data_IF_666441326682
#
_entry.id   IF_666441326682
#
_cell.length_a   1.000
_cell.length_b   1.000
_cell.length_c   1.000
_cell.angle_alpha   90.00
_cell.angle_beta   90.00
_cell.angle_gamma   90.00
#
_symmetry.space_group_name_H-M   'P 1'
#
loop_
_entity.id
_entity.type
_entity.pdbx_description
1 polymer ?
#
# COMPACT_ATOMS: atom_id res chain seq x y z
N UNK A 1 -7.20 8.10 14.03
CA UNK A 1 -6.65 9.08 13.85
C UNK A 1 -5.89 8.63 12.30
N UNK A 2 -6.83 9.06 11.21
CA UNK A 2 -6.28 9.13 9.90
C UNK A 2 -5.34 10.49 9.67
N UNK A 3 -4.12 10.25 9.06
CA UNK A 3 -3.58 11.82 8.63
C UNK A 3 -4.25 12.43 7.75
N UNK A 4 -4.34 13.41 7.72
CA UNK A 4 -5.01 14.88 7.14
C UNK A 4 -4.91 14.77 5.52
N UNK A 5 -3.55 14.05 4.84
CA UNK A 5 -3.60 13.84 3.34
C UNK A 5 -4.69 12.63 2.99
N UNK A 6 -5.00 11.16 3.95
CA UNK A 6 -5.63 10.72 3.83
C UNK A 6 -6.89 10.75 4.03
N UNK A 7 -7.44 11.03 4.80
CA UNK A 7 -8.93 11.61 4.77
C UNK A 7 -9.34 12.86 3.67
N UNK A 8 -8.44 13.77 3.65
CA UNK A 8 -8.45 14.84 1.75
C UNK A 8 -9.31 13.64 1.05
N UNK A 9 -8.04 12.49 0.62
CA UNK A 9 -8.15 11.83 -0.73
C UNK A 9 -9.14 10.71 -0.89
N UNK A 10 -9.88 10.17 0.49
CA UNK A 10 -10.78 9.56 0.25
C UNK A 10 -12.33 10.27 0.37
N UNK A 11 -12.25 11.35 0.64
CA UNK A 11 -13.27 12.57 0.47
C UNK A 11 -13.50 12.61 -0.79
N UNK A 12 -12.20 12.84 -1.32
CA UNK A 12 -12.44 12.93 -3.11
C UNK A 12 -12.59 11.52 -4.00
N UNK A 13 -12.04 10.87 -3.60
CA UNK A 13 -12.55 9.14 -3.87
C UNK A 13 -12.48 8.05 -2.88
N UNK A 14 -13.49 8.02 -2.30
CA UNK A 14 -14.19 6.69 -2.09
C UNK A 14 -13.98 5.73 -2.68
N UNK A 15 -13.26 4.81 -1.63
CA UNK A 15 -12.88 3.73 -2.05
C UNK A 15 -13.32 3.02 -0.73
N UNK A 16 -13.61 1.47 -1.33
CA UNK A 16 -14.21 0.56 -0.29
C UNK A 16 -12.98 0.11 0.36
N UNK A 17 -13.24 -0.52 1.31
CA UNK A 17 -12.75 -0.71 2.24
C UNK A 17 -11.64 -2.03 1.89
N UNK A 18 -10.50 -1.84 1.82
CA UNK A 18 -9.49 -3.39 1.08
C UNK A 18 -9.88 -4.87 1.59
N UNK A 19 -10.39 -5.67 1.33
CA UNK A 19 -10.82 -6.89 1.93
C UNK A 19 -9.41 -7.58 2.61
N UNK A 20 -9.27 -8.11 3.32
CA UNK A 20 -8.52 -9.09 3.98
C UNK A 20 -7.98 -10.11 3.18
N UNK A 21 -6.35 -10.14 3.22
CA UNK A 21 -6.05 -10.98 2.73
C UNK A 21 -6.49 -12.23 2.52
N UNK A 22 -6.55 -13.24 1.76
CA UNK A 22 -7.26 -14.60 1.70
C UNK A 22 -6.06 -15.76 1.71
N UNK A 23 -6.11 -16.30 2.53
CA UNK A 23 -4.94 -17.23 2.28
C UNK A 23 -3.83 -16.84 2.56
N UNK A 24 -2.63 -17.65 2.18
CA UNK A 24 -1.18 -17.38 2.30
C UNK A 24 -0.66 -17.05 1.18
N UNK A 25 0.26 -15.73 0.90
CA UNK A 25 0.72 -15.26 -0.01
C UNK A 25 2.37 -15.40 -0.08
N UNK A 26 2.96 -15.61 -1.35
CA UNK A 26 4.49 -15.12 -1.14
C UNK A 26 5.21 -13.85 -1.66
N UNK A 27 5.30 -12.98 -1.45
CA UNK A 27 6.19 -12.04 -1.76
C UNK A 27 7.68 -11.79 -1.94
N UNK A 28 8.17 -11.08 -2.45
CA UNK A 28 9.59 -11.04 -2.61
C UNK A 28 10.21 -9.83 -1.08
N UNK A 29 9.20 -8.71 -1.14
CA UNK A 29 9.19 -7.68 -0.12
C UNK A 29 7.72 -7.53 1.20
N UNK A 30 7.29 -7.67 2.08
CA UNK A 30 6.25 -7.13 2.63
C UNK A 30 6.73 -5.98 3.37
N UNK A 31 5.44 -4.97 3.04
CA UNK A 31 5.52 -3.79 3.72
C UNK A 31 4.82 -3.48 5.02
N UNK A 32 4.96 -3.68 5.57
CA UNK A 32 4.08 -3.10 7.30
C UNK A 32 3.66 -1.54 7.69
N UNK A 33 2.32 -1.80 6.84
CA UNK A 33 1.68 -0.20 7.37
C UNK A 33 1.48 0.81 5.37
N UNK A 34 0.35 0.78 5.48
CA UNK A 34 -0.22 1.75 4.25
C UNK A 34 -0.45 2.93 4.36
N UNK A 35 0.98 3.37 5.15
CA UNK A 35 0.91 4.89 5.04
C UNK A 35 2.17 5.72 3.84
N UNK A 36 1.94 6.98 4.01
CA UNK A 36 2.88 7.73 2.69
C UNK A 36 4.05 7.03 2.82
N UNK A 37 5.20 6.74 3.84
CA UNK A 37 6.30 6.04 3.94
C UNK A 37 6.19 4.60 3.19
N UNK A 38 5.20 3.69 3.51
CA UNK A 38 5.04 2.60 3.09
C UNK A 38 4.68 2.30 1.52
N UNK A 39 3.77 3.35 1.18
CA UNK A 39 3.61 3.57 -0.24
C UNK A 39 4.53 3.74 -1.02
N UNK A 40 5.20 5.27 -0.98
CA UNK A 40 6.27 5.49 -1.22
C UNK A 40 7.47 4.54 -1.17
N UNK A 41 7.63 3.72 -0.42
CA UNK A 41 8.76 2.43 -0.40
C UNK A 41 8.57 1.29 -1.23
N UNK A 42 6.89 1.49 -1.33
CA UNK A 42 6.19 0.29 -2.67
C UNK A 42 6.95 0.46 -4.04
N UNK A 43 6.61 2.45 -4.16
CA UNK A 43 6.94 3.19 -5.88
C UNK A 43 8.48 2.94 -5.97
N UNK A 44 9.26 2.89 -4.50
CA UNK A 44 10.37 2.64 -5.12
C UNK A 44 11.29 1.61 -5.43
N UNK A 45 10.29 0.63 -4.45
CA UNK A 45 11.13 -0.78 -4.69
C UNK A 45 10.67 -1.22 -6.55
N UNK A 46 9.24 -0.89 -6.25
CA UNK A 46 8.71 -1.15 -8.09
C UNK A 46 9.66 -0.33 -9.07
N UNK A 47 10.00 1.03 -8.99
CA UNK A 47 11.06 1.63 -10.19
C UNK A 47 12.27 0.74 -10.22
N UNK A 48 13.20 0.43 -8.75
CA UNK A 48 14.50 -0.29 -8.81
C UNK A 48 14.15 -1.76 -9.73
N UNK A 49 13.02 -2.26 -9.29
CA UNK A 49 12.92 -3.77 -9.29
C UNK A 49 11.46 -4.21 -10.16
N UNK A 50 11.00 -3.83 -11.01
CA UNK A 50 10.12 -3.61 -11.57
C UNK A 50 9.52 -5.22 -11.47
N UNK A 51 10.39 -6.49 -11.52
CA UNK A 51 9.81 -8.02 -11.05
C UNK A 51 9.12 -8.59 -9.83
N UNK A 52 9.86 -7.62 -8.95
CA UNK A 52 9.51 -7.70 -7.80
C UNK A 52 7.94 -7.24 -7.00
N UNK A 53 7.28 -8.82 -6.63
CA UNK A 53 5.99 -7.97 -6.32
C UNK A 53 6.37 -7.89 -4.16
N UNK A 54 5.58 -6.90 -3.83
CA UNK A 54 5.55 -6.19 -2.92
C UNK A 54 3.87 -6.83 -2.11
N UNK A 55 3.60 -7.09 -0.91
CA UNK A 55 2.92 -7.23 -0.53
C UNK A 55 2.27 -6.19 0.89
#
# INVERSE_FOLDING_TARGET
MRPFWLEQALQQQPSPACPPLSGDTTCQVAIVGGGYTGLWTAIMLKEQNPGWTCC
#
